data_IF_811846622713
#
_entry.id   IF_811846622713
#
_cell.length_a   1.000
_cell.length_b   1.000
_cell.length_c   1.000
_cell.angle_alpha   90.00
_cell.angle_beta   90.00
_cell.angle_gamma   90.00
#
_symmetry.space_group_name_H-M   'P 1'
#
loop_
_entity.id
_entity.type
_entity.pdbx_description
1 polymer ?
#
# COMPACT_ATOMS: atom_id res chain seq x y z
N UNK A 1 6.18 18.73 8.56
CA UNK A 1 6.69 17.67 7.62
C UNK A 1 8.02 18.17 6.69
N UNK A 2 9.54 17.74 7.22
CA UNK A 2 10.80 18.73 6.73
C UNK A 2 10.79 17.89 5.01
N UNK A 3 11.38 19.28 4.38
CA UNK A 3 11.52 19.07 3.03
C UNK A 3 13.15 18.47 2.95
N UNK A 4 12.89 17.23 1.94
CA UNK A 4 14.42 16.60 1.35
C UNK A 4 15.17 17.58 1.19
N UNK A 5 16.33 16.96 1.53
CA UNK A 5 17.58 17.57 0.81
C UNK A 5 17.98 18.08 -0.58
N UNK A 6 17.53 16.95 -0.83
CA UNK A 6 17.68 16.95 -2.63
C UNK A 6 16.24 16.27 -2.92
N UNK A 7 15.79 16.71 -4.54
CA UNK A 7 14.97 16.26 -5.10
C UNK A 7 15.37 16.24 -6.62
N UNK A 8 14.90 14.54 -7.20
CA UNK A 8 15.11 14.59 -8.84
C UNK A 8 13.57 15.03 -9.45
N UNK A 9 13.96 15.67 -10.46
CA UNK A 9 12.57 16.03 -11.53
C UNK A 9 13.37 15.71 -12.79
N UNK A 10 12.21 15.33 -13.93
CA UNK A 10 12.88 15.04 -15.29
C UNK A 10 14.61 14.47 -15.34
N UNK A 11 14.72 13.24 -14.50
CA UNK A 11 15.83 13.13 -14.11
C UNK A 11 17.36 13.82 -13.72
N UNK A 12 16.70 14.97 -13.52
CA UNK A 12 17.89 16.18 -12.87
C UNK A 12 17.83 16.38 -11.46
N UNK A 13 18.60 16.19 -10.79
CA UNK A 13 18.77 16.44 -9.13
C UNK A 13 19.40 18.15 -8.90
N UNK A 14 18.03 18.53 -7.93
CA UNK A 14 17.75 19.65 -7.28
C UNK A 14 17.91 19.41 -5.95
N UNK A 15 18.93 20.33 -5.37
CA UNK A 15 18.76 21.42 -4.01
C UNK A 15 17.52 21.44 -3.67
N UNK A 16 16.75 21.46 -2.81
CA UNK A 16 15.77 22.17 -2.27
C UNK A 16 16.20 23.56 -1.60
N UNK A 17 17.50 23.70 -1.24
CA UNK A 17 17.86 24.91 -0.71
C UNK A 17 17.74 26.24 -2.43
N UNK A 18 18.16 25.77 -2.91
CA UNK A 18 18.43 26.50 -4.73
C UNK A 18 17.44 26.50 -5.25
N UNK A 19 15.84 25.58 -4.64
CA UNK A 19 14.41 25.83 -5.54
C UNK A 19 13.88 27.68 -5.50
N UNK A 20 12.96 28.12 -6.26
CA UNK A 20 12.40 29.16 -5.81
C UNK A 20 11.38 28.99 -4.51
N UNK A 21 10.82 30.01 -4.14
CA UNK A 21 9.92 30.05 -3.28
C UNK A 21 8.41 29.24 -3.11
N UNK A 22 8.53 29.65 -4.82
CA UNK A 22 6.94 29.32 -5.02
C UNK A 22 7.23 27.54 -5.21
N UNK A 23 8.52 27.17 -6.11
CA UNK A 23 8.50 25.49 -6.00
C UNK A 23 8.92 25.03 -4.94
N UNK A 24 9.49 25.53 -3.96
CA UNK A 24 8.78 25.11 -2.41
C UNK A 24 7.79 24.33 -1.70
N UNK A 25 6.79 25.69 -2.22
CA UNK A 25 5.47 25.67 -1.83
C UNK A 25 4.44 24.30 -2.61
N UNK A 26 4.91 24.42 -3.96
CA UNK A 26 4.89 22.90 -4.71
C UNK A 26 5.25 21.69 -4.82
N UNK A 27 6.41 21.90 -3.79
CA UNK A 27 7.01 20.68 -3.59
C UNK A 27 5.89 19.80 -2.12
N UNK A 28 6.23 21.19 -1.29
CA UNK A 28 4.92 20.63 0.02
C UNK A 28 3.45 20.37 -0.51
N UNK A 29 3.17 20.88 -1.92
CA UNK A 29 1.63 20.71 -1.85
C UNK A 29 1.64 18.46 -2.61
N UNK A 30 2.55 19.04 -2.93
CA UNK A 30 2.41 17.45 -3.88
C UNK A 30 3.07 16.17 -2.77
N UNK A 31 3.82 16.41 -1.51
CA UNK A 31 4.00 15.66 -0.49
C UNK A 31 2.62 15.38 0.22
N UNK A 32 1.75 16.44 0.85
CA UNK A 32 0.99 16.58 1.01
C UNK A 32 -0.40 15.57 0.42
N UNK A 33 -0.14 15.62 -1.10
CA UNK A 33 -0.94 14.90 -1.86
C UNK A 33 -0.78 13.49 -2.14
N UNK A 34 0.40 13.15 -1.71
CA UNK A 34 1.33 11.58 -2.05
C UNK A 34 0.42 10.99 -0.97
N UNK A 35 0.72 11.89 0.29
CA UNK A 35 0.33 11.38 1.54
C UNK A 35 -1.36 11.39 1.77
N UNK A 36 -2.35 11.94 0.81
CA UNK A 36 -3.71 11.51 0.89
C UNK A 36 -3.95 10.99 -0.02
N UNK A 37 -3.31 10.34 -0.91
CA UNK A 37 -3.35 9.12 -2.01
C UNK A 37 -3.37 7.73 -1.44
N UNK A 38 -2.01 8.02 -0.64
CA UNK A 38 -1.49 6.77 -0.13
C UNK A 38 -2.64 6.22 1.08
N UNK A 39 -2.99 7.16 1.76
CA UNK A 39 -4.37 6.78 2.65
C UNK A 39 -5.14 6.43 2.08
N UNK A 40 -5.96 7.27 1.00
CA UNK A 40 -6.97 6.73 0.47
C UNK A 40 -7.26 5.34 -0.79
N UNK A 41 -5.71 4.81 -1.06
CA UNK A 41 -5.38 3.77 -1.67
C UNK A 41 -5.24 2.41 -0.09
N UNK A 42 -4.98 2.63 1.12
CA UNK A 42 -5.72 1.97 2.50
C UNK A 42 -6.78 1.29 2.77
N UNK A 43 -7.33 3.06 2.63
CA UNK A 43 -9.06 2.77 2.83
C UNK A 43 -9.78 2.32 1.81
N UNK A 44 -9.67 2.07 0.55
CA UNK A 44 -10.11 1.25 -0.36
C UNK A 44 -9.33 0.18 -0.64
N UNK A 45 -8.15 -0.67 -0.36
CA UNK A 45 -7.86 -2.14 -0.21
C UNK A 45 -8.61 -2.22 0.91
N UNK A 46 -8.96 -1.70 1.93
CA UNK A 46 -10.24 -2.11 3.49
C UNK A 46 -11.58 -2.57 2.95
N UNK A 47 -11.99 -1.29 1.77
CA UNK A 47 -13.41 -1.79 1.59
C UNK A 47 -13.16 -2.80 0.41
N UNK A 48 -12.19 -2.85 -0.30
CA UNK A 48 -12.83 -4.06 -1.27
C UNK A 48 -12.37 -5.08 -0.55
N UNK A 49 -11.61 -5.58 0.24
CA UNK A 49 -11.89 -6.76 1.20
C UNK A 49 -12.95 -7.06 2.12
N UNK A 50 -13.54 -5.99 2.36
CA UNK A 50 -15.14 -5.51 3.28
C UNK A 50 -16.30 -6.78 1.78
N UNK A 51 -15.88 -5.99 0.37
CA UNK A 51 -16.78 -6.06 -0.34
C UNK A 51 -16.70 -7.54 -0.48
N UNK A 52 -15.85 -8.25 -0.78
CA UNK A 52 -15.30 -9.22 -1.48
C UNK A 52 -16.06 -10.38 -0.06
N UNK A 53 -15.74 -9.98 0.93
CA UNK A 53 -16.59 -10.63 2.35
C UNK A 53 -17.82 -11.12 2.29
N UNK A 54 -18.32 -9.70 1.41
CA UNK A 54 -19.91 -9.72 1.85
C UNK A 54 -20.78 -10.14 0.60
N UNK A 55 -19.41 -9.99 -0.61
CA UNK A 55 -20.34 -10.95 -1.68
C UNK A 55 -20.71 -12.34 -1.54
N UNK A 56 -19.36 -13.30 -1.23
CA UNK A 56 -19.18 -14.55 -1.13
C UNK A 56 -20.42 -15.17 -0.08
N UNK A 57 -20.69 -13.81 1.37
CA UNK A 57 -21.87 -14.46 2.13
C UNK A 57 -22.83 -14.35 1.56
N UNK A 58 -23.71 -13.47 0.84
CA UNK A 58 -24.61 -12.85 -0.28
C UNK A 58 -24.96 -14.49 -1.34
N UNK A 59 -23.75 -14.56 -1.77
CA UNK A 59 -23.53 -15.65 -2.71
C UNK A 59 -23.97 -17.17 -2.09
N UNK A 60 -23.44 -17.53 -0.84
CA UNK A 60 -23.87 -19.25 0.16
C UNK A 60 -25.18 -18.75 0.35
N UNK A 61 -25.91 -17.37 0.74
CA UNK A 61 -27.12 -16.95 1.03
C UNK A 61 -28.40 -17.20 0.39
N UNK A 62 -27.97 -16.83 -1.07
CA UNK A 62 -28.84 -16.99 -1.99
C UNK A 62 -28.91 -18.87 -2.64
N UNK A 63 -28.06 -19.39 -2.90
CA UNK A 63 -27.74 -21.18 -2.91
C UNK A 63 -28.10 -21.91 -1.90
N UNK A 64 -28.38 -21.66 -0.78
CA UNK A 64 -29.43 -22.22 0.41
C UNK A 64 -28.28 -23.58 0.49
N UNK A 65 -27.21 -23.11 0.04
CA UNK A 65 -26.08 -24.15 1.38
C UNK A 65 -25.40 -23.58 2.40
N UNK A 66 -25.72 -24.09 3.14
CA UNK A 66 -25.10 -23.97 4.65
C UNK A 66 -23.42 -24.25 4.53
N UNK A 67 -22.57 -23.43 4.01
CA UNK A 67 -21.69 -23.36 3.96
C UNK A 67 -20.70 -22.42 5.01
N UNK A 68 -19.66 -23.54 5.56
CA UNK A 68 -19.09 -22.70 6.94
C UNK A 68 -19.26 -21.30 6.89
N UNK A 69 -19.20 -20.57 8.16
CA UNK A 69 -18.53 -19.55 8.70
C UNK A 69 -16.83 -19.15 8.17
N UNK A 70 -16.99 -17.85 7.72
CA UNK A 70 -15.84 -17.30 7.10
C UNK A 70 -14.84 -16.92 8.04
N UNK A 71 -13.76 -18.45 8.55
CA UNK A 71 -13.30 -18.20 9.70
C UNK A 71 -11.83 -19.00 9.00
N UNK A 72 -11.29 -19.17 7.89
CA UNK A 72 -9.94 -18.91 8.36
C UNK A 72 -8.45 -18.39 6.70
N UNK A 73 -9.53 -17.69 5.84
CA UNK A 73 -8.58 -17.33 4.73
C UNK A 73 -8.31 -15.55 4.64
N UNK A 74 -8.33 -15.10 5.58
CA UNK A 74 -7.98 -13.70 5.93
C UNK A 74 -6.37 -13.96 6.38
N UNK A 75 -5.82 -14.86 7.14
CA UNK A 75 -4.54 -14.78 6.79
C UNK A 75 -4.25 -14.80 5.90
N UNK A 76 -3.24 -13.79 5.10
CA UNK A 76 -1.88 -13.90 3.88
C UNK A 76 -1.32 -15.97 4.28
N UNK A 77 -1.34 -16.23 3.09
CA UNK A 77 -1.00 -17.66 3.21
C UNK A 77 0.27 -17.62 3.85
N UNK A 78 0.85 -17.83 4.90
CA UNK A 78 2.04 -18.06 5.41
C UNK A 78 2.81 -18.26 5.08
N UNK A 79 3.97 -17.10 4.06
CA UNK A 79 4.96 -17.51 3.36
C UNK A 79 6.11 -18.31 4.23
N UNK A 80 5.71 -19.78 3.78
CA UNK A 80 7.06 -20.84 4.70
C UNK A 80 8.48 -19.98 4.77
N UNK A 81 8.88 -20.19 5.63
CA UNK A 81 10.48 -19.74 6.38
C UNK A 81 11.19 -19.98 4.73
N UNK A 82 12.13 -19.04 4.23
CA UNK A 82 12.87 -19.15 3.69
C UNK A 82 14.21 -19.87 3.82
N UNK A 83 14.56 -21.19 4.36
CA UNK A 83 14.87 -21.66 5.11
C UNK A 83 16.69 -20.80 4.45
N UNK A 84 17.61 -20.36 5.34
CA UNK A 84 18.83 -20.19 5.05
C UNK A 84 19.66 -21.02 4.05
N UNK A 85 20.09 -20.32 2.96
CA UNK A 85 20.85 -21.50 2.21
C UNK A 85 22.12 -21.71 2.87
N UNK A 86 22.41 -22.36 3.14
CA UNK A 86 23.86 -22.55 3.78
C UNK A 86 24.58 -22.37 2.87
N UNK A 87 25.84 -20.90 3.33
CA UNK A 87 27.18 -21.03 2.26
C UNK A 87 28.21 -22.40 2.54
N UNK A 88 27.56 -23.27 0.82
CA UNK A 88 28.55 -24.29 0.60
C UNK A 88 30.15 -23.50 1.15
N UNK A 89 31.19 -23.44 1.59
CA UNK A 89 32.15 -23.38 1.55
C UNK A 89 33.02 -23.76 0.81
N UNK A 90 34.38 -23.64 1.05
CA UNK A 90 35.70 -23.99 0.42
C UNK A 90 35.93 -23.82 -1.40
#
# INVERSE_FOLDING_TARGET
>A
MSLPEFITIDSTRYTTAQLADEARLQLLNVQVADAEITRLQQQLAIAQTARNAYSNALIGAVKGTKTKAPAENAAAPARKPRTPRNPKGE
#
